data_IF_229892892128
#
_entry.id   IF_229892892128
#
_cell.length_a   1.000
_cell.length_b   1.000
_cell.length_c   1.000
_cell.angle_alpha   90.00
_cell.angle_beta   90.00
_cell.angle_gamma   90.00
#
_symmetry.space_group_name_H-M   'P 1'
#
loop_
_entity.id
_entity.type
_entity.pdbx_description
1 polymer ?
#
# COMPACT_ATOMS: atom_id res chain seq x y z
N UNK A 1 4.88 -7.28 6.67
CA UNK A 1 5.08 -7.19 4.78
C UNK A 1 3.19 -6.63 4.85
N UNK A 2 3.00 -5.38 4.26
CA UNK A 2 1.45 -4.82 3.65
C UNK A 2 1.66 -4.41 2.20
N UNK A 3 0.41 -5.65 1.37
CA UNK A 3 0.57 -5.17 -0.28
C UNK A 3 -0.81 -3.95 -0.07
N UNK A 4 -0.85 -3.12 -1.29
CA UNK A 4 -1.61 -2.06 -1.14
C UNK A 4 -2.16 -2.38 -2.64
N UNK A 5 -3.24 -2.45 -3.29
CA UNK A 5 -3.56 -2.34 -4.41
C UNK A 5 -4.62 -1.05 -4.80
N UNK A 6 -3.52 0.02 -5.56
CA UNK A 6 -4.07 1.25 -5.80
C UNK A 6 -5.54 0.82 -6.74
N UNK A 7 -6.41 1.93 -6.44
CA UNK A 7 -7.58 2.07 -7.07
C UNK A 7 -7.48 2.35 -8.91
N UNK A 8 -6.43 2.81 -9.00
CA UNK A 8 -6.00 3.46 -10.62
C UNK A 8 -4.90 2.36 -11.12
N UNK A 9 -3.96 1.57 -10.85
CA UNK A 9 -3.90 0.61 -11.04
C UNK A 9 -3.97 -0.78 -11.04
N UNK A 10 -4.37 -1.74 -12.05
CA UNK A 10 -4.58 -3.00 -12.00
C UNK A 10 -3.45 -3.71 -12.28
N UNK A 11 -3.00 -2.95 -12.85
CA UNK A 11 -1.24 -3.89 -13.36
C UNK A 11 -0.40 -3.82 -12.54
N UNK A 12 0.03 -3.02 -11.41
CA UNK A 12 0.55 -3.07 -10.69
C UNK A 12 0.37 -2.53 -9.36
N UNK A 13 1.14 -3.35 -8.04
CA UNK A 13 0.58 -3.23 -6.75
C UNK A 13 1.74 -2.72 -5.40
N UNK A 14 1.40 -2.17 -5.02
CA UNK A 14 2.63 -1.72 -3.74
C UNK A 14 3.14 -2.43 -2.56
N UNK A 15 4.10 -2.99 -2.37
CA UNK A 15 4.20 -3.66 -1.04
C UNK A 15 5.41 -2.77 -0.33
N UNK A 16 5.01 -2.68 0.88
CA UNK A 16 5.38 -1.96 2.14
C UNK A 16 6.10 -3.36 3.53
N UNK A 17 7.29 -3.16 3.09
CA UNK A 17 7.73 -3.85 4.18
C UNK A 17 8.15 -3.20 5.55
N UNK A 18 7.56 -3.69 6.74
CA UNK A 18 8.14 -2.88 7.99
C UNK A 18 8.76 -3.69 8.62
N UNK A 19 9.77 -3.07 9.96
CA UNK A 19 10.82 -3.46 10.72
C UNK A 19 10.53 -2.77 11.57
N UNK A 20 10.31 -3.13 12.71
CA UNK A 20 10.18 -2.41 13.96
C UNK A 20 9.53 -1.51 14.44
N UNK A 21 8.30 -1.59 13.05
CA UNK A 21 7.03 -0.04 12.68
C UNK A 21 7.63 0.71 11.90
N UNK A 22 9.12 0.40 11.84
CA UNK A 22 9.56 1.46 10.63
C UNK A 22 9.40 1.04 9.30
N UNK A 23 8.72 1.81 8.35
CA UNK A 23 8.99 1.24 6.68
C UNK A 23 10.60 0.96 6.19
N UNK A 24 10.70 0.06 5.59
CA UNK A 24 11.92 -0.60 5.59
C UNK A 24 12.05 -0.56 4.27
N UNK A 25 11.32 -0.94 3.52
CA UNK A 25 11.06 -0.80 2.06
C UNK A 25 9.68 -0.42 1.30
N UNK A 26 9.63 -0.37 0.42
CA UNK A 26 9.13 -0.06 -0.75
C UNK A 26 8.80 -0.18 -1.86
N UNK A 27 8.16 -1.38 -2.86
CA UNK A 27 8.43 -1.66 -4.12
C UNK A 27 7.10 -2.05 -4.57
N UNK A 28 7.25 -1.78 -6.15
CA UNK A 28 6.47 -2.14 -7.07
C UNK A 28 6.10 -3.51 -7.54
N UNK A 29 5.15 -4.31 -7.28
CA UNK A 29 5.29 -5.78 -7.70
C UNK A 29 3.88 -6.22 -8.33
N UNK A 30 4.09 -7.42 -9.44
CA UNK A 30 3.45 -7.49 -10.29
C UNK A 30 2.28 -8.81 -8.92
N UNK A 31 0.85 -8.01 -9.00
CA UNK A 31 -0.26 -8.39 -8.68
C UNK A 31 -0.72 -9.94 -9.19
N UNK A 32 -0.41 -10.20 -9.56
CA UNK A 32 -0.85 -12.02 -10.30
C UNK A 32 0.19 -12.74 -9.91
N UNK A 33 1.26 -12.32 -10.53
CA UNK A 33 2.85 -13.43 -10.52
C UNK A 33 3.28 -13.44 -9.13
N UNK A 34 3.40 -12.12 -8.53
CA UNK A 34 3.96 -11.84 -6.90
C UNK A 34 6.07 -11.58 -7.40
N UNK A 35 5.83 -11.17 -8.80
CA UNK A 35 7.39 -10.54 -8.91
C UNK A 35 7.32 -9.04 -8.68
N UNK A 36 8.82 -9.01 -8.07
CA UNK A 36 8.80 -7.74 -7.69
C UNK A 36 9.78 -7.13 -8.63
N UNK A 37 9.06 -5.65 -9.14
CA UNK A 37 9.45 -4.88 -10.40
C UNK A 37 10.10 -4.30 -9.86
N UNK A 38 9.88 -3.21 -8.66
CA UNK A 38 11.14 -1.79 -8.95
C UNK A 38 10.72 -1.82 -7.14
N UNK A 39 12.23 -1.39 -6.76
CA UNK A 39 12.16 -0.33 -5.48
C UNK A 39 11.89 1.38 -5.58
N UNK A 40 11.14 1.94 -4.28
CA UNK A 40 10.94 2.96 -4.64
C UNK A 40 10.66 3.73 -3.44
N UNK A 41 11.55 5.22 -3.53
CA UNK A 41 11.62 5.45 -2.09
C UNK A 41 9.88 6.57 -1.48
N UNK A 42 9.09 6.67 -2.92
CA UNK A 42 7.72 6.73 -2.18
C UNK A 42 7.12 6.68 -3.06
N UNK A 43 5.37 6.19 -2.74
CA UNK A 43 4.49 5.51 -3.46
C UNK A 43 3.06 6.67 -2.58
N UNK A 44 2.52 7.83 -3.47
CA UNK A 44 1.00 8.58 -2.59
C UNK A 44 -0.35 7.51 -2.94
N UNK A 45 -0.75 7.27 -2.13
CA UNK A 45 -2.10 6.39 -2.19
C UNK A 45 -3.09 7.60 -2.07
N UNK A 46 -4.05 7.15 -3.45
CA UNK A 46 -5.35 7.44 -3.33
C UNK A 46 -6.61 6.90 -2.98
N UNK A 47 -7.30 7.74 -2.41
CA UNK A 47 -8.22 6.67 -2.23
C UNK A 47 -9.36 6.25 -2.89
N UNK A 48 -9.63 5.06 -3.35
CA UNK A 48 -10.68 4.89 -4.29
C UNK A 48 -11.74 5.19 -4.53
N UNK A 49 -12.46 6.08 -3.84
CA UNK A 49 -14.03 7.31 -4.14
C UNK A 49 -13.87 8.58 -3.20
N UNK A 50 -14.35 9.22 -3.18
CA UNK A 50 -14.13 10.64 -3.08
C UNK A 50 -14.93 10.62 -1.67
N UNK A 51 -15.38 9.57 -0.93
CA UNK A 51 -15.90 9.33 0.16
C UNK A 51 -14.75 8.34 0.88
N UNK A 52 -13.98 8.93 1.15
CA UNK A 52 -12.94 8.29 1.90
C UNK A 52 -13.32 8.19 3.80
N UNK A 53 -14.21 7.83 4.14
CA UNK A 53 -14.43 7.78 5.40
C UNK A 53 -13.35 7.36 6.00
N UNK A 54 -12.72 8.24 6.59
CA UNK A 54 -11.92 8.24 7.99
C UNK A 54 -12.45 7.04 8.88
N UNK A 55 -12.11 5.85 8.81
CA UNK A 55 -12.35 4.83 10.14
C UNK A 55 -11.75 5.78 11.36
N UNK A 56 -12.04 6.84 12.04
CA UNK A 56 -11.86 7.06 13.25
C UNK A 56 -12.66 5.91 14.12
N UNK A 57 -12.33 5.21 14.50
CA UNK A 57 -13.31 4.04 15.42
C UNK A 57 -12.00 2.67 15.97
N UNK A 58 -10.58 3.35 16.55
CA UNK A 58 -10.65 2.31 17.63
C UNK A 58 -10.16 3.06 18.78
N UNK A 59 -10.67 2.49 20.16
CA UNK A 59 -10.63 3.05 21.41
C UNK A 59 -11.32 4.66 21.92
N UNK A 60 -11.98 4.69 22.82
CA UNK A 60 -11.79 4.02 24.17
C UNK A 60 -13.20 4.59 24.59
N UNK A 61 -14.25 3.53 25.40
CA UNK A 61 -15.18 3.88 26.26
C UNK A 61 -15.92 2.16 26.35
#
# INVERSE_FOLDING_TARGET
VVDVFPAESDSEAVRIELFEGEVEQISMFDPLTGESLRKMMRYTIYPKTHYATTRERAAVG
#
